data_IF_119946216473
#
_entry.id   IF_119946216473
#
_cell.length_a   1.000
_cell.length_b   1.000
_cell.length_c   1.000
_cell.angle_alpha   90.00
_cell.angle_beta   90.00
_cell.angle_gamma   90.00
#
_symmetry.space_group_name_H-M   'P 1'
#
loop_
_entity.id
_entity.type
_entity.pdbx_description
1 polymer ?
#
# COMPACT_ATOMS: atom_id res chain seq x y z
N UNK A 1 -44.10 4.99 -6.87
CA UNK A 1 -43.30 5.64 -5.66
C UNK A 1 -42.82 5.08 -4.79
N UNK A 2 -41.78 4.82 -5.04
CA UNK A 2 -40.53 3.61 -4.64
C UNK A 2 -39.89 4.73 -3.14
N UNK A 3 -39.81 4.21 -2.11
CA UNK A 3 -38.65 4.70 -1.09
C UNK A 3 -37.70 4.11 -1.30
N UNK A 4 -36.70 4.96 -1.53
CA UNK A 4 -35.15 4.58 -1.33
C UNK A 4 -34.67 4.86 -0.21
N UNK A 5 -34.68 4.08 0.88
CA UNK A 5 -34.28 3.90 2.28
C UNK A 5 -33.09 2.95 1.80
N UNK A 6 -31.88 3.62 0.76
CA UNK A 6 -30.79 2.81 1.61
C UNK A 6 -29.81 3.66 2.01
N UNK A 7 -30.11 3.45 3.85
CA UNK A 7 -28.82 3.62 4.87
C UNK A 7 -27.40 3.83 4.27
N UNK A 8 -27.21 4.75 3.61
CA UNK A 8 -25.70 4.77 3.35
C UNK A 8 -24.70 4.90 5.09
N UNK A 9 -24.09 3.38 5.15
CA UNK A 9 -23.14 2.98 6.01
C UNK A 9 -22.37 3.55 5.49
N UNK A 10 -21.95 5.03 6.01
CA UNK A 10 -20.49 5.43 5.19
C UNK A 10 -19.80 5.27 7.10
N UNK A 11 -18.80 4.26 6.27
CA UNK A 11 -17.82 3.46 6.88
C UNK A 11 -17.01 4.23 7.84
N UNK A 12 -16.62 4.10 9.12
CA UNK A 12 -15.56 4.91 9.48
C UNK A 12 -14.06 5.02 8.72
N UNK A 13 -13.10 6.42 8.67
CA UNK A 13 -12.59 6.36 7.80
C UNK A 13 -11.12 5.37 8.31
N UNK A 14 -10.56 4.74 7.71
CA UNK A 14 -9.29 3.80 7.86
C UNK A 14 -8.21 4.67 7.32
N UNK A 15 -7.48 4.38 8.74
CA UNK A 15 -6.41 4.93 9.35
C UNK A 15 -5.43 4.49 8.85
N UNK A 16 -4.21 5.13 8.00
CA UNK A 16 -3.44 4.77 7.56
C UNK A 16 -1.82 4.98 8.36
N UNK A 17 -1.16 4.41 8.81
CA UNK A 17 0.40 5.05 9.34
C UNK A 17 1.37 4.69 8.41
N UNK A 18 2.34 5.32 8.63
CA UNK A 18 3.37 5.76 7.81
C UNK A 18 4.00 4.51 8.11
N UNK A 19 4.31 3.16 7.42
CA UNK A 19 4.82 1.98 7.38
C UNK A 19 6.45 2.06 7.32
N UNK A 20 7.00 2.65 6.95
CA UNK A 20 8.19 3.08 7.45
C UNK A 20 9.07 4.50 7.46
N UNK A 21 9.81 4.93 8.05
CA UNK A 21 10.36 6.28 8.61
C UNK A 21 11.16 6.54 6.88
N UNK A 22 10.88 7.97 6.80
CA UNK A 22 11.41 8.26 5.56
C UNK A 22 10.39 9.82 5.11
N UNK A 23 10.68 10.04 3.32
CA UNK A 23 10.04 10.95 3.66
C UNK A 23 8.72 11.00 2.70
N UNK A 24 7.95 11.48 3.08
CA UNK A 24 6.44 10.94 1.96
C UNK A 24 6.37 12.31 0.99
N UNK A 25 6.36 11.59 -0.31
CA UNK A 25 6.09 12.31 -1.75
C UNK A 25 5.02 11.97 -2.63
N UNK A 26 4.69 12.86 -2.87
CA UNK A 26 3.35 12.45 -3.99
C UNK A 26 3.48 11.51 -5.13
N UNK A 27 2.44 10.28 -5.32
CA UNK A 27 3.03 9.42 -6.13
C UNK A 27 3.31 9.92 -7.43
N UNK A 28 2.59 11.41 -8.32
CA UNK A 28 3.20 12.08 -9.43
C UNK A 28 4.62 12.07 -9.27
N UNK A 29 5.56 12.19 -8.40
CA UNK A 29 7.12 12.21 -8.15
C UNK A 29 8.06 10.40 -8.41
N UNK A 30 6.70 9.57 -8.45
CA UNK A 30 7.46 8.03 -8.78
C UNK A 30 8.20 8.21 -9.63
N UNK A 31 8.98 7.66 -10.21
CA UNK A 31 9.90 7.69 -11.48
C UNK A 31 9.36 6.04 -12.27
N UNK A 32 7.99 5.62 -12.07
CA UNK A 32 7.47 4.76 -12.73
C UNK A 32 6.08 5.26 -13.20
N UNK A 33 5.88 4.80 -14.44
CA UNK A 33 4.34 5.26 -14.85
C UNK A 33 3.28 4.70 -14.33
N UNK A 34 3.45 3.30 -13.48
CA UNK A 34 2.50 2.69 -14.17
C UNK A 34 2.05 3.30 -12.14
N UNK A 35 2.82 3.66 -10.98
CA UNK A 35 2.45 4.40 -10.00
C UNK A 35 2.22 5.75 -10.02
N UNK A 36 2.99 6.52 -10.74
CA UNK A 36 2.94 7.61 -11.07
C UNK A 36 1.64 8.54 -11.68
N UNK A 37 0.91 7.26 -12.61
CA UNK A 37 0.07 7.58 -13.38
C UNK A 37 -1.16 7.16 -12.40
N UNK A 38 -1.17 6.38 -11.26
CA UNK A 38 -2.47 6.02 -10.37
C UNK A 38 -3.10 4.80 -11.10
N UNK A 39 -2.40 4.45 -12.14
CA UNK A 39 -2.69 2.51 -12.52
C UNK A 39 -3.33 2.13 -12.02
N UNK A 40 -2.45 1.72 -10.94
CA UNK A 40 -2.83 0.63 -9.67
C UNK A 40 -3.70 0.96 -8.35
N UNK A 41 -4.04 2.47 -8.15
CA UNK A 41 -4.60 3.37 -7.02
C UNK A 41 -4.34 4.11 -6.78
N UNK A 42 -4.86 5.17 -5.87
CA UNK A 42 -4.20 5.97 -5.35
C UNK A 42 -3.68 5.86 -4.23
N UNK A 43 -2.71 6.72 -3.68
CA UNK A 43 -1.91 6.73 -2.67
C UNK A 43 -0.66 7.54 -2.70
N UNK A 44 0.93 7.54 -1.92
CA UNK A 44 1.88 8.02 -1.91
C UNK A 44 3.31 6.86 -1.84
N UNK A 45 3.94 7.65 -2.24
CA UNK A 45 5.32 7.12 -1.72
C UNK A 45 6.05 8.03 -0.90
N UNK A 46 7.24 6.96 -0.24
CA UNK A 46 7.54 7.40 1.00
C UNK A 46 9.06 7.03 0.39
N UNK A 47 10.34 7.64 0.10
CA UNK A 47 11.97 7.63 0.16
C UNK A 47 12.32 7.35 1.92
N UNK A 48 12.58 5.98 1.85
CA UNK A 48 12.84 5.71 3.49
C UNK A 48 14.07 6.12 3.93
N UNK A 49 13.99 6.19 5.47
CA UNK A 49 15.84 6.90 6.09
C UNK A 49 15.71 5.55 7.08
N UNK A 50 15.21 4.38 6.89
CA UNK A 50 16.11 3.12 7.49
C UNK A 50 14.73 2.40 6.82
N UNK A 51 14.99 0.50 7.36
CA UNK A 51 15.18 -0.42 6.55
C UNK A 51 14.26 -1.32 7.00
N UNK A 52 13.39 -0.55 8.20
CA UNK A 52 12.47 -1.28 9.08
C UNK A 52 11.21 -1.25 8.56
N UNK A 53 10.23 -2.16 7.78
CA UNK A 53 8.87 -1.86 7.53
C UNK A 53 8.26 -2.75 8.49
N UNK A 54 7.12 -2.02 8.69
CA UNK A 54 6.00 -2.50 9.63
C UNK A 54 4.50 -2.09 8.84
N UNK A 55 3.68 -2.68 9.01
CA UNK A 55 2.18 -2.44 9.17
C UNK A 55 1.51 -1.19 9.20
N UNK A 56 1.24 -0.78 8.28
CA UNK A 56 0.32 0.86 7.94
C UNK A 56 -1.16 0.63 8.18
N UNK A 57 -1.66 -0.83 8.55
CA UNK A 57 -3.26 -0.76 8.63
C UNK A 57 -3.35 -2.15 9.61
N UNK A 58 -4.23 -2.16 10.60
CA UNK A 58 -4.98 -2.99 10.92
C UNK A 58 -5.62 -4.02 9.77
N UNK A 59 -5.05 -5.48 9.66
CA UNK A 59 -5.56 -6.24 8.47
C UNK A 59 -5.18 -7.69 8.25
N UNK A 60 -5.86 -8.22 7.11
CA UNK A 60 -5.25 -9.63 6.57
C UNK A 60 -4.38 -9.97 5.59
N UNK A 61 -2.86 -10.24 5.80
CA UNK A 61 -1.93 -9.94 4.37
C UNK A 61 -2.26 -11.00 3.68
N UNK A 62 -3.07 -10.77 2.50
CA UNK A 62 -3.96 -11.68 1.39
C UNK A 62 -3.22 -11.63 -0.01
N UNK A 63 -1.56 -11.29 0.41
CA UNK A 63 -0.40 -11.13 -1.25
C UNK A 63 0.62 -10.84 -0.35
N UNK A 64 1.17 -12.05 -0.75
CA UNK A 64 2.88 -11.48 -0.75
C UNK A 64 3.31 -12.05 -2.05
N UNK A 65 4.04 -11.03 -2.87
CA UNK A 65 4.79 -11.30 -4.06
C UNK A 65 5.84 -12.66 -3.75
N UNK A 66 6.40 -13.03 -4.90
CA UNK A 66 7.33 -14.13 -5.08
C UNK A 66 8.80 -13.58 -4.59
N UNK A 67 9.16 -11.94 -5.28
CA UNK A 67 10.59 -11.84 -4.54
C UNK A 67 10.65 -11.07 -3.54
N UNK A 68 8.92 -11.20 -2.93
CA UNK A 68 8.89 -10.42 -1.80
C UNK A 68 8.89 -8.52 -1.37
N UNK A 69 9.20 -8.42 -2.94
CA UNK A 69 9.02 -6.83 -3.09
C UNK A 69 7.62 -5.77 -3.14
N UNK A 70 6.24 -6.85 -2.85
CA UNK A 70 5.27 -5.88 -2.44
C UNK A 70 4.18 -6.99 -1.67
N UNK A 71 3.45 -6.23 -0.96
CA UNK A 71 2.48 -6.74 -0.06
C UNK A 71 0.80 -6.58 -0.05
N UNK A 72 0.17 -7.42 -0.20
CA UNK A 72 -1.22 -6.98 -0.49
C UNK A 72 -1.35 -7.23 1.08
N UNK A 73 -2.36 -5.80 1.62
CA UNK A 73 -3.29 -6.43 2.93
C UNK A 73 -4.57 -6.02 3.06
N UNK A 74 -5.62 -6.44 3.33
CA UNK A 74 -7.32 -6.48 3.31
C UNK A 74 -7.53 -5.90 4.60
N UNK A 75 -8.03 -4.74 4.66
CA UNK A 75 -8.60 -4.51 6.15
C UNK A 75 -10.15 -4.83 6.36
N UNK A 76 -10.53 -4.66 7.34
CA UNK A 76 -11.99 -5.59 8.26
C UNK A 76 -13.14 -4.57 7.30
N UNK A 77 -12.45 -3.43 6.78
CA UNK A 77 -13.59 -2.44 6.34
C UNK A 77 -13.24 -2.35 4.76
N UNK A 78 -12.56 -3.42 3.87
CA UNK A 78 -12.93 -3.58 2.48
C UNK A 78 -11.86 -2.70 2.24
N UNK A 79 -10.88 -1.80 2.52
CA UNK A 79 -9.53 -1.51 2.00
C UNK A 79 -8.81 -2.01 1.69
N UNK A 80 -8.39 -2.39 0.14
CA UNK A 80 -7.32 -3.09 -0.33
C UNK A 80 -6.07 -2.38 -0.27
N UNK A 81 -5.23 -2.83 0.34
CA UNK A 81 -4.20 -1.59 0.58
C UNK A 81 -2.48 -2.39 -0.08
N UNK A 82 -1.78 -2.22 -1.11
CA UNK A 82 -0.70 -2.72 -1.88
C UNK A 82 0.47 -1.75 -1.10
N UNK A 83 1.71 -2.38 -0.59
CA UNK A 83 2.98 -1.58 -0.37
C UNK A 83 3.65 -2.69 -1.64
N UNK A 84 4.28 -1.68 -2.08
CA UNK A 84 5.57 -2.13 -3.09
C UNK A 84 7.10 -1.49 -2.76
N UNK A 85 8.14 -2.17 -2.41
CA UNK A 85 9.01 -1.52 -2.13
C UNK A 85 10.29 -1.65 -3.43
N UNK A 86 10.23 -0.49 -3.21
CA UNK A 86 11.47 -0.09 -4.67
C UNK A 86 10.77 0.10 -5.86
N UNK A 87 11.63 0.78 -6.72
CA UNK A 87 11.39 0.43 -7.88
C UNK A 87 11.82 -0.67 -8.67
N UNK A 88 11.81 -1.19 -10.03
CA UNK A 88 12.56 -2.76 -10.39
C UNK A 88 12.46 -3.81 -9.47
N UNK A 89 12.64 -3.54 -8.16
CA UNK A 89 13.05 -4.51 -7.07
C UNK A 89 12.36 -6.07 -7.55
N UNK A 90 11.44 -6.35 -8.28
CA UNK A 90 11.44 -7.27 -8.97
C UNK A 90 12.73 -8.62 -9.55
N UNK A 91 13.39 -7.40 -10.37
CA UNK A 91 14.51 -8.21 -10.71
C UNK A 91 15.60 -8.69 -9.40
N UNK A 92 15.60 -7.93 -8.19
CA UNK A 92 16.33 -8.34 -7.48
C UNK A 92 16.25 -9.66 -6.83
N UNK A 93 15.94 -10.57 -7.50
CA UNK A 93 15.13 -12.32 -6.78
C UNK A 93 15.39 -12.39 -5.21
N UNK A 94 14.49 -10.74 -4.04
CA UNK A 94 14.54 -11.54 -2.93
C UNK A 94 15.79 -11.00 -2.03
N UNK A 95 16.67 -10.57 -2.77
CA UNK A 95 18.10 -10.76 -2.09
C UNK A 95 18.34 -9.56 -0.96
N UNK A 96 17.66 -8.25 -1.19
CA UNK A 96 17.62 -7.34 0.54
C UNK A 96 16.80 -7.45 1.16
N UNK A 97 15.87 -8.63 0.63
CA UNK A 97 14.47 -7.95 1.34
C UNK A 97 14.22 -9.73 2.46
N UNK A 98 14.65 -9.13 3.57
CA UNK A 98 14.99 -10.81 4.86
C UNK A 98 13.72 -9.91 5.64
N UNK A 99 12.21 -10.75 6.12
CA UNK A 99 11.42 -11.12 6.67
C UNK A 99 11.98 -11.27 8.24
N UNK A 100 13.18 -10.75 8.38
CA UNK A 100 13.63 -10.46 9.82
C UNK A 100 12.66 -10.74 11.18
#
# INVERSE_FOLDING_TARGET
MFKFLGKNKQMAPVTVYAPITGNLIELAQVNDPVFSGKMMGDGFAIIPADSALYSPVHGIVSMIAVTKHAIGIQTDRGLDLLIHMGIDTVELAGSPLGFG
#
